data_IF_977939292368
#
_entry.id   IF_977939292368
#
_cell.length_a   1.000
_cell.length_b   1.000
_cell.length_c   1.000
_cell.angle_alpha   90.00
_cell.angle_beta   90.00
_cell.angle_gamma   90.00
#
_symmetry.space_group_name_H-M   'P 1'
#
loop_
_entity.id
_entity.type
_entity.pdbx_description
1 polymer ?
#
# COMPACT_ATOMS: atom_id res chain seq x y z
N UNK A 1 -27.06 17.52 13.28
CA UNK A 1 -27.42 16.73 14.31
C UNK A 1 -26.29 17.07 14.99
N UNK A 2 -26.67 17.05 16.93
CA UNK A 2 -25.93 16.23 18.04
C UNK A 2 -25.94 15.38 18.20
N UNK A 3 -24.91 14.19 18.45
CA UNK A 3 -24.70 13.22 18.78
C UNK A 3 -23.74 12.58 19.92
N UNK A 4 -23.73 12.12 20.95
CA UNK A 4 -23.09 11.32 22.08
C UNK A 4 -23.20 9.81 22.36
N UNK A 5 -21.77 9.81 22.06
CA UNK A 5 -20.91 8.11 22.33
C UNK A 5 -21.27 7.89 24.03
N UNK A 6 -22.12 6.78 23.97
CA UNK A 6 -22.89 6.24 25.66
C UNK A 6 -22.74 4.77 25.46
N UNK A 7 -22.37 4.47 26.86
CA UNK A 7 -22.93 2.54 27.46
C UNK A 7 -24.25 1.86 27.06
N UNK A 8 -23.98 0.82 26.76
CA UNK A 8 -25.65 0.25 26.72
C UNK A 8 -26.72 0.56 28.19
N UNK A 9 -26.34 0.83 29.08
CA UNK A 9 -26.90 0.91 30.18
C UNK A 9 -27.07 2.77 30.57
N UNK A 10 -27.12 3.21 29.61
CA UNK A 10 -26.69 4.76 29.68
C UNK A 10 -26.00 5.48 30.72
N UNK A 11 -24.93 4.36 31.19
CA UNK A 11 -23.80 5.51 32.39
C UNK A 11 -22.60 5.48 31.45
N UNK A 12 -22.47 6.77 31.58
CA UNK A 12 -21.29 7.36 31.36
C UNK A 12 -19.86 8.05 32.04
N UNK A 13 -18.63 7.93 32.45
CA UNK A 13 -18.35 7.97 34.07
C UNK A 13 -18.60 8.22 35.15
N UNK A 14 -19.83 7.23 35.46
CA UNK A 14 -20.49 7.12 36.35
C UNK A 14 -21.72 8.24 36.71
N UNK A 15 -22.13 9.06 35.58
CA UNK A 15 -23.45 9.78 35.34
C UNK A 15 -24.11 8.91 34.86
N UNK A 16 -25.54 8.22 35.61
CA UNK A 16 -26.58 7.82 34.72
C UNK A 16 -27.44 8.47 34.17
N UNK A 17 -27.64 8.83 33.09
CA UNK A 17 -28.36 8.95 31.96
C UNK A 17 -29.95 8.52 32.06
N UNK A 18 -30.43 9.72 31.28
CA UNK A 18 -32.02 8.82 31.00
C UNK A 18 -32.09 9.28 29.61
N UNK A 19 -33.39 8.66 28.77
CA UNK A 19 -34.22 9.55 27.48
C UNK A 19 -34.49 10.65 28.18
N UNK A 20 -34.68 11.71 27.03
CA UNK A 20 -35.54 13.06 28.15
C UNK A 20 -34.03 14.04 28.73
N UNK A 21 -35.05 14.85 29.71
CA UNK A 21 -33.38 15.84 30.38
C UNK A 21 -32.90 15.24 30.91
N UNK A 22 -31.32 15.87 31.19
CA UNK A 22 -29.88 15.48 31.95
C UNK A 22 -29.55 16.16 32.24
N UNK A 23 -29.35 16.29 33.78
CA UNK A 23 -28.42 18.03 34.66
C UNK A 23 -27.22 16.79 34.97
N UNK A 24 -25.87 17.35 34.84
CA UNK A 24 -25.25 17.49 35.68
C UNK A 24 -25.09 17.78 37.51
N UNK A 25 -24.91 17.14 38.27
CA UNK A 25 -24.80 17.63 39.48
C UNK A 25 -23.39 18.25 40.08
N UNK A 26 -22.53 18.15 39.39
CA UNK A 26 -21.09 18.50 39.56
C UNK A 26 -20.66 20.09 38.72
N UNK A 27 -20.53 20.67 39.54
CA UNK A 27 -20.30 22.82 39.28
C UNK A 27 -19.65 22.34 38.37
N UNK A 28 -20.49 23.29 37.00
CA UNK A 28 -20.05 23.32 35.41
C UNK A 28 -18.80 24.60 35.82
N UNK A 29 -17.42 24.58 35.08
CA UNK A 29 -16.59 24.96 34.59
C UNK A 29 -16.87 25.66 33.24
N UNK A 30 -16.69 26.93 33.14
CA UNK A 30 -16.24 27.17 31.13
C UNK A 30 -14.74 26.55 31.00
N UNK A 31 -13.94 26.89 31.92
CA UNK A 31 -12.47 25.95 31.97
C UNK A 31 -12.03 24.63 31.84
N UNK A 32 -11.20 24.76 31.33
CA UNK A 32 -10.85 23.18 30.86
C UNK A 32 -11.21 22.24 29.86
N UNK A 33 -10.50 21.45 29.35
CA UNK A 33 -11.46 20.23 28.13
C UNK A 33 -11.54 19.10 28.77
N UNK A 34 -10.42 18.67 29.78
CA UNK A 34 -11.37 16.67 30.36
C UNK A 34 -11.18 17.10 31.85
N UNK A 35 -12.00 18.41 32.13
CA UNK A 35 -12.34 18.25 34.07
C UNK A 35 -13.57 17.92 34.23
N UNK A 36 -13.92 17.25 35.86
CA UNK A 36 -15.45 16.97 36.03
C UNK A 36 -16.40 17.93 35.79
N UNK A 37 -17.15 17.77 35.90
CA UNK A 37 -19.06 18.13 35.70
C UNK A 37 -19.01 18.22 33.71
N UNK A 38 -20.33 18.10 33.26
CA UNK A 38 -21.12 18.76 31.95
C UNK A 38 -21.04 17.40 31.18
N UNK A 39 -21.47 17.22 30.31
CA UNK A 39 -22.24 15.97 29.01
C UNK A 39 -21.15 16.44 28.08
N UNK A 40 -20.17 15.76 27.27
CA UNK A 40 -19.98 15.71 26.18
C UNK A 40 -20.51 15.00 25.46
N UNK A 41 -20.88 15.82 24.11
CA UNK A 41 -21.20 15.67 23.31
C UNK A 41 -20.59 16.36 21.56
N UNK A 42 -20.95 15.30 20.63
CA UNK A 42 -20.25 16.05 19.47
C UNK A 42 -21.16 16.17 18.03
N UNK A 43 -21.05 17.32 16.94
CA UNK A 43 -22.01 16.83 16.13
C UNK A 43 -20.93 15.56 15.48
N UNK A 44 -22.15 15.05 14.48
CA UNK A 44 -22.14 13.51 13.74
C UNK A 44 -20.96 13.18 12.71
N UNK A 45 -20.54 14.54 12.12
CA UNK A 45 -19.71 14.48 11.43
C UNK A 45 -17.87 14.23 11.66
N UNK A 46 -17.80 14.67 13.18
CA UNK A 46 -16.61 14.75 14.09
C UNK A 46 -16.41 13.53 14.74
N UNK A 47 -17.91 12.54 15.03
CA UNK A 47 -17.99 11.48 15.67
C UNK A 47 -16.79 10.25 16.18
N UNK A 48 -16.02 10.27 14.82
CA UNK A 48 -15.13 9.09 14.85
C UNK A 48 -13.75 9.28 15.43
N UNK A 49 -13.86 10.92 15.76
CA UNK A 49 -12.74 11.22 16.55
C UNK A 49 -12.98 10.87 18.12
N UNK A 50 -14.22 10.00 18.52
CA UNK A 50 -14.83 9.85 19.75
C UNK A 50 -14.50 8.54 19.80
N UNK A 51 -14.24 7.38 18.77
CA UNK A 51 -14.66 5.95 18.70
C UNK A 51 -14.26 5.11 19.45
N UNK A 52 -12.84 5.54 20.31
CA UNK A 52 -12.09 4.56 20.79
C UNK A 52 -12.08 5.32 22.38
N UNK A 53 -13.19 5.47 22.89
CA UNK A 53 -13.44 6.46 24.39
C UNK A 53 -14.46 5.24 24.79
N UNK A 54 -14.50 3.60 24.61
CA UNK A 54 -14.73 2.75 25.05
C UNK A 54 -16.44 2.44 24.87
N UNK A 55 -16.64 3.76 24.34
CA UNK A 55 -18.38 3.25 24.22
C UNK A 55 -18.89 2.80 23.26
N UNK A 56 -19.89 1.79 23.17
CA UNK A 56 -20.83 1.21 21.96
C UNK A 56 -21.70 1.63 21.23
N UNK A 57 -22.77 2.77 21.91
CA UNK A 57 -23.30 3.45 20.90
C UNK A 57 -23.81 4.69 21.60
N UNK A 58 -25.27 5.06 20.11
CA UNK A 58 -25.15 6.09 19.69
C UNK A 58 -26.37 6.89 20.22
N UNK A 59 -26.61 8.17 20.63
CA UNK A 59 -28.02 8.89 20.57
C UNK A 59 -27.63 9.83 20.30
N UNK A 60 -29.14 10.55 19.93
CA UNK A 60 -29.21 12.08 18.97
C UNK A 60 -29.35 12.80 20.30
N UNK A 61 -29.03 13.62 20.06
CA UNK A 61 -29.03 14.75 21.64
C UNK A 61 -29.45 16.66 21.33
N UNK A 62 -30.01 16.95 22.09
CA UNK A 62 -30.26 18.55 22.41
C UNK A 62 -29.84 19.06 23.21
N UNK A 63 -29.31 20.47 23.31
CA UNK A 63 -29.07 21.39 23.71
C UNK A 63 -30.28 22.21 24.54
N UNK A 64 -30.86 22.29 25.93
CA UNK A 64 -31.56 23.32 26.07
C UNK A 64 -30.81 24.39 26.27
N UNK A 65 -31.93 25.79 25.49
CA UNK A 65 -31.46 27.11 25.56
C UNK A 65 -30.77 27.75 26.97
N UNK A 66 -30.92 26.77 27.52
CA UNK A 66 -30.73 27.62 29.27
C UNK A 66 -29.78 26.87 29.80
N UNK A 67 -29.14 26.02 29.07
CA UNK A 67 -27.58 25.26 29.32
C UNK A 67 -26.27 25.83 29.10
N UNK A 68 -25.95 25.64 30.14
CA UNK A 68 -24.20 26.36 29.90
C UNK A 68 -23.49 25.25 29.09
N UNK A 69 -23.17 26.12 27.96
CA UNK A 69 -22.37 25.53 27.36
C UNK A 69 -20.65 26.00 26.78
N UNK A 70 -19.88 25.01 26.17
CA UNK A 70 -18.29 25.22 26.46
C UNK A 70 -18.11 24.28 25.24
N UNK A 71 -18.05 25.28 23.88
CA UNK A 71 -18.02 24.53 22.54
C UNK A 71 -15.94 24.52 22.10
N UNK A 72 -15.52 23.05 22.24
CA UNK A 72 -14.31 23.22 21.84
C UNK A 72 -14.28 22.86 20.30
N UNK A 73 -12.97 22.38 19.69
CA UNK A 73 -12.91 22.33 18.47
C UNK A 73 -13.96 21.05 17.57
N UNK A 74 -13.92 20.09 18.06
CA UNK A 74 -14.58 18.81 17.26
C UNK A 74 -15.68 18.62 18.43
N UNK A 75 -15.96 19.05 19.45
CA UNK A 75 -17.33 18.33 21.02
C UNK A 75 -17.06 19.73 21.73
N UNK A 76 -18.33 19.36 22.12
CA UNK A 76 -19.04 20.14 23.55
C UNK A 76 -19.44 19.46 24.41
N UNK A 77 -19.25 20.29 25.69
CA UNK A 77 -19.44 19.78 26.86
C UNK A 77 -20.81 21.48 27.56
N UNK A 78 -21.78 20.54 28.03
CA UNK A 78 -22.77 21.21 28.46
C UNK A 78 -23.51 20.33 29.88
N UNK A 79 -24.12 21.74 31.03
CA UNK A 79 -24.63 20.98 32.35
C UNK A 79 -25.67 20.40 32.38
N UNK A 80 -26.37 20.77 30.98
CA UNK A 80 -27.70 20.28 30.68
C UNK A 80 -27.72 19.35 29.21
N UNK A 81 -28.05 18.12 29.20
CA UNK A 81 -28.80 17.91 27.41
C UNK A 81 -30.02 16.88 27.88
N UNK A 82 -30.50 16.91 26.38
CA UNK A 82 -31.78 16.44 26.24
C UNK A 82 -31.07 15.01 25.34
N UNK A 83 -31.54 13.81 26.12
CA UNK A 83 -31.39 12.28 24.87
C UNK A 83 -32.83 12.40 24.58
N UNK A 84 -32.36 12.44 23.02
CA UNK A 84 -33.69 12.44 21.99
C UNK A 84 -34.31 10.96 22.15
N UNK A 85 -33.75 9.66 21.72
CA UNK A 85 -33.86 8.81 21.62
C UNK A 85 -33.04 7.66 22.13
N UNK A 86 -33.33 6.41 22.18
CA UNK A 86 -32.64 5.31 22.84
C UNK A 86 -31.91 4.99 21.85
N UNK A 87 -30.34 4.77 23.35
CA UNK A 87 -29.25 4.38 22.10
C UNK A 87 -29.18 3.29 21.53
N UNK A 88 -28.82 3.31 20.18
CA UNK A 88 -28.51 2.27 19.45
C UNK A 88 -27.11 1.65 19.23
N UNK A 89 -26.68 0.77 18.67
CA UNK A 89 -25.16 0.39 18.14
C UNK A 89 -24.40 1.54 16.96
N UNK A 90 -23.68 2.27 17.24
CA UNK A 90 -22.55 2.74 16.37
C UNK A 90 -23.64 2.85 14.67
N UNK A 91 -23.20 1.52 14.28
CA UNK A 91 -23.31 1.30 12.97
C UNK A 91 -25.27 1.36 12.50
N UNK A 92 -26.01 1.14 13.30
CA UNK A 92 -27.64 1.29 13.13
C UNK A 92 -28.16 2.53 13.65
N UNK A 93 -26.99 3.69 14.25
CA UNK A 93 -27.57 5.11 14.28
C UNK A 93 -28.11 5.76 13.25
N UNK A 94 -28.98 6.42 12.90
CA UNK A 94 -29.71 6.94 11.92
C UNK A 94 -29.36 8.18 11.36
N UNK A 95 -28.03 8.79 11.84
CA UNK A 95 -27.24 9.49 11.08
C UNK A 95 -26.63 9.03 10.03
N UNK A 96 -26.58 7.80 9.21
CA UNK A 96 -26.51 6.96 8.38
C UNK A 96 -27.40 7.35 6.92
N UNK A 97 -28.26 7.64 7.34
CA UNK A 97 -29.62 7.85 6.56
C UNK A 97 -29.46 9.29 5.92
N UNK A 98 -28.64 10.42 6.95
CA UNK A 98 -28.66 11.73 6.56
C UNK A 98 -27.55 11.35 5.36
N UNK A 99 -27.41 12.03 4.29
CA UNK A 99 -27.11 12.34 3.03
C UNK A 99 -25.42 13.13 3.03
N UNK A 100 -26.26 14.35 3.78
CA UNK A 100 -24.86 15.21 4.04
C UNK A 100 -23.75 15.28 5.21
N UNK A 101 -24.55 14.30 5.98
CA UNK A 101 -23.18 13.88 6.89
C UNK A 101 -22.94 12.81 6.49
N UNK A 102 -23.14 11.82 5.57
CA UNK A 102 -22.51 10.93 5.11
C UNK A 102 -21.42 11.07 4.07
N UNK A 103 -21.39 12.15 3.33
CA UNK A 103 -20.49 12.91 2.67
C UNK A 103 -19.27 13.32 3.34
N UNK A 104 -19.65 13.99 4.68
CA UNK A 104 -18.63 14.81 5.78
C UNK A 104 -18.15 13.32 6.18
N UNK A 105 -18.62 12.61 6.65
CA UNK A 105 -18.04 11.66 7.35
C UNK A 105 -16.78 10.68 6.39
N UNK A 106 -17.17 10.76 5.36
CA UNK A 106 -16.56 9.55 4.14
C UNK A 106 -15.71 10.41 3.83
N UNK A 107 -15.24 11.80 3.76
CA UNK A 107 -14.38 12.79 3.56
C UNK A 107 -13.42 12.73 4.58
N UNK A 108 -13.74 12.48 5.69
CA UNK A 108 -12.61 12.41 6.67
C UNK A 108 -11.91 11.03 6.64
N UNK A 109 -13.01 9.84 5.97
CA UNK A 109 -12.28 8.71 6.40
C UNK A 109 -13.37 7.79 5.44
N UNK A 110 -13.32 7.20 4.44
CA UNK A 110 -13.89 6.83 3.12
C UNK A 110 -14.39 5.35 3.29
N UNK A 111 -13.82 4.45 4.34
CA UNK A 111 -13.72 3.30 5.12
C UNK A 111 -14.74 3.01 5.73
N UNK A 112 -15.96 4.28 6.10
CA UNK A 112 -16.78 4.39 6.99
C UNK A 112 -17.87 3.87 5.80
N UNK A 113 -17.99 4.39 4.48
CA UNK A 113 -18.89 3.87 3.46
C UNK A 113 -19.65 2.81 4.05
N UNK A 114 -18.76 1.93 4.15
CA UNK A 114 -19.67 0.47 4.75
C UNK A 114 -20.46 0.49 5.28
N UNK A 115 -20.95 1.07 6.09
CA UNK A 115 -21.65 1.77 7.61
C UNK A 115 -23.15 2.66 6.40
N UNK A 116 -22.96 2.86 4.69
CA UNK A 116 -23.60 3.26 4.81
C UNK A 116 -24.48 2.30 3.98
N UNK A 117 -25.80 2.45 3.86
CA UNK A 117 -27.26 1.01 3.32
C UNK A 117 -27.16 2.06 1.61
N UNK A 118 -27.32 3.77 1.77
CA UNK A 118 -27.95 4.31 0.44
C UNK A 118 -26.48 5.19 0.20
N UNK A 119 -26.08 4.70 -0.83
CA UNK A 119 -25.02 4.56 -1.28
C UNK A 119 -25.39 5.58 -2.97
N UNK A 120 -24.98 7.11 -2.78
CA UNK A 120 -25.02 8.06 -3.80
C UNK A 120 -23.70 7.77 -4.97
N UNK A 121 -23.52 7.92 -6.31
CA UNK A 121 -22.33 7.89 -6.97
C UNK A 121 -21.27 8.98 -6.13
N UNK A 122 -21.64 10.14 -5.11
CA UNK A 122 -21.20 11.16 -5.11
C UNK A 122 -20.36 10.72 -3.76
N UNK A 123 -21.03 10.17 -2.94
CA UNK A 123 -20.95 9.27 -1.88
C UNK A 123 -19.12 8.26 -1.42
N UNK A 124 -20.23 7.79 -3.00
CA UNK A 124 -18.75 6.39 -3.31
C UNK A 124 -17.02 7.31 -4.20
N UNK A 125 -17.90 8.15 -4.86
CA UNK A 125 -16.73 8.80 -5.32
C UNK A 125 -16.00 9.76 -3.62
N UNK A 126 -16.57 10.20 -2.93
CA UNK A 126 -15.89 10.97 -2.06
C UNK A 126 -14.90 9.81 -1.40
N UNK A 127 -15.49 8.92 -0.85
CA UNK A 127 -14.85 7.84 -0.03
C UNK A 127 -13.50 7.25 -0.67
N UNK A 128 -14.10 7.10 -1.84
CA UNK A 128 -12.90 6.08 -3.17
C UNK A 128 -11.66 7.49 -3.16
N UNK A 129 -12.07 8.96 -2.98
CA UNK A 129 -11.01 9.77 -3.62
C UNK A 129 -9.92 10.08 -2.28
N UNK A 130 -10.97 9.67 -0.80
CA UNK A 130 -10.30 9.61 0.90
C UNK A 130 -9.15 8.55 0.74
N UNK A 131 -9.49 7.55 0.06
CA UNK A 131 -9.61 5.94 0.37
C UNK A 131 -9.16 5.43 -0.88
N UNK A 132 -8.39 4.26 -1.34
CA UNK A 132 -8.80 4.28 -2.79
C UNK A 132 -9.08 2.52 -2.53
N UNK A 133 -9.64 1.65 -1.68
CA UNK A 133 -9.71 0.56 -0.92
C UNK A 133 -10.99 0.85 -0.67
N UNK A 134 -11.39 1.72 -0.45
CA UNK A 134 -13.08 1.94 0.22
C UNK A 134 -14.08 1.22 -0.67
N UNK A 135 -13.05 1.58 -1.81
CA UNK A 135 -13.65 0.61 -3.35
C UNK A 135 -14.43 -1.05 -2.78
N UNK A 136 -13.89 -1.47 -2.16
CA UNK A 136 -14.28 -2.40 -1.33
C UNK A 136 -15.94 -2.87 -0.55
N UNK A 137 -16.42 -1.30 -0.23
CA UNK A 137 -17.70 -1.04 0.40
C UNK A 137 -18.67 -0.64 -0.88
N UNK A 138 -18.10 -0.45 -2.30
CA UNK A 138 -18.96 0.31 -2.87
C UNK A 138 -19.97 -1.22 -3.85
N UNK A 139 -21.01 -0.47 -3.15
CA UNK A 139 -22.06 -1.73 -3.54
C UNK A 139 -22.28 -1.93 -5.16
N UNK A 140 -22.63 -0.44 -5.73
CA UNK A 140 -22.83 -0.55 -7.20
C UNK A 140 -21.40 0.35 -7.54
N UNK A 141 -20.60 -0.57 -8.08
CA UNK A 141 -19.30 0.24 -9.04
C UNK A 141 -19.55 0.60 -10.34
N UNK A 142 -19.39 1.32 -10.39
CA UNK A 142 -19.41 2.01 -12.11
C UNK A 142 -18.53 2.24 -12.41
N UNK A 143 -17.88 2.21 -13.54
CA UNK A 143 -16.53 2.65 -14.65
C UNK A 143 -15.80 3.60 -13.36
N UNK A 144 -16.39 4.63 -13.64
CA UNK A 144 -15.44 5.88 -12.95
C UNK A 144 -15.14 5.87 -11.74
N UNK A 145 -16.16 5.11 -11.04
CA UNK A 145 -15.45 4.67 -9.29
C UNK A 145 -14.58 3.87 -9.68
N UNK A 146 -14.55 2.65 -10.23
CA UNK A 146 -13.26 1.79 -10.30
C UNK A 146 -12.02 2.31 -10.60
N UNK A 147 -12.17 3.52 -11.65
CA UNK A 147 -11.03 4.17 -12.42
C UNK A 147 -10.42 5.26 -11.55
N UNK A 148 -11.47 5.94 -10.76
CA UNK A 148 -10.85 6.72 -9.53
C UNK A 148 -10.15 6.23 -8.51
N UNK A 149 -9.89 4.90 -8.70
CA UNK A 149 -9.89 3.76 -7.42
C UNK A 149 -8.21 3.48 -7.78
N UNK A 150 -8.38 2.88 -9.01
CA UNK A 150 -7.02 2.30 -9.59
C UNK A 150 -6.37 3.57 -9.98
N UNK A 151 -6.44 4.90 -10.23
CA UNK A 151 -5.71 6.16 -10.78
C UNK A 151 -4.82 6.08 -9.71
N UNK A 152 -5.62 6.55 -8.36
CA UNK A 152 -4.90 6.51 -7.00
C UNK A 152 -3.84 5.70 -6.47
N UNK A 153 -3.85 4.00 -6.67
CA UNK A 153 -3.00 2.98 -6.75
C UNK A 153 -4.04 1.81 -7.66
N UNK A 154 -2.68 1.61 -8.00
CA UNK A 154 -2.99 0.14 -9.58
C UNK A 154 -3.57 -0.88 -8.40
N UNK A 155 -3.36 -1.32 -7.43
CA UNK A 155 -3.45 -2.45 -6.33
C UNK A 155 -4.81 -2.39 -6.36
N UNK A 156 -5.34 -0.89 -6.32
CA UNK A 156 -6.86 -1.15 -5.75
C UNK A 156 -7.79 -1.71 -7.08
N UNK A 157 -7.09 -2.25 -8.18
CA UNK A 157 -7.69 -3.51 -9.17
C UNK A 157 -8.07 -4.65 -8.52
N UNK A 158 -7.83 -5.03 -7.39
CA UNK A 158 -8.10 -6.14 -6.25
C UNK A 158 -10.04 -6.41 -5.79
N UNK A 159 -9.82 -5.02 -5.90
CA UNK A 159 -11.60 -4.62 -5.41
C UNK A 159 -12.20 -4.61 -6.35
N UNK A 160 -12.03 -4.14 -7.61
CA UNK A 160 -12.91 -4.46 -8.92
C UNK A 160 -13.76 -5.66 -8.99
N UNK A 161 -15.22 -5.63 -9.13
CA UNK A 161 -15.81 -6.68 -9.93
C UNK A 161 -15.45 -6.86 -10.94
N UNK A 162 -15.46 -5.83 -11.62
CA UNK A 162 -15.79 -6.19 -13.13
C UNK A 162 -14.47 -5.69 -13.99
N UNK A 163 -13.33 -6.42 -13.98
CA UNK A 163 -12.36 -5.92 -15.03
C UNK A 163 -12.37 -5.62 -16.44
N UNK A 164 -12.46 -4.52 -16.88
CA UNK A 164 -11.93 -3.96 -18.29
C UNK A 164 -10.79 -4.19 -18.84
N UNK A 165 -10.22 -4.63 -20.01
CA UNK A 165 -9.45 -3.93 -20.26
C UNK A 165 -8.93 -2.81 -20.12
N UNK A 166 -9.67 -1.83 -20.48
CA UNK A 166 -9.05 -0.02 -20.16
C UNK A 166 -8.75 0.01 -18.39
N UNK A 167 -9.35 -0.60 -17.86
CA UNK A 167 -8.85 -0.66 -16.05
C UNK A 167 -7.63 -1.38 -15.92
N UNK A 168 -7.75 -2.79 -16.19
CA UNK A 168 -6.50 -3.31 -15.97
C UNK A 168 -5.05 -2.48 -16.66
N UNK A 169 -5.52 -2.11 -18.01
CA UNK A 169 -4.35 -1.44 -18.22
C UNK A 169 -3.69 0.11 -17.71
N UNK A 170 -4.68 0.69 -16.94
CA UNK A 170 -4.62 1.48 -16.16
C UNK A 170 -3.78 1.63 -15.25
N UNK A 171 -4.47 0.65 -14.31
CA UNK A 171 -4.25 -0.81 -12.83
C UNK A 171 -2.24 -0.84 -13.34
N UNK A 172 -2.41 -1.37 -14.12
CA UNK A 172 -0.44 -2.12 -14.38
C UNK A 172 0.46 -0.66 -14.77
N UNK A 173 -0.58 0.33 -15.25
CA UNK A 173 0.11 1.61 -15.54
C UNK A 173 0.97 2.56 -14.12
N UNK A 174 0.06 2.40 -13.40
CA UNK A 174 -0.03 3.41 -12.46
C UNK A 174 0.71 2.22 -11.69
N UNK A 175 0.91 0.77 -11.24
CA UNK A 175 1.54 -0.13 -10.59
C UNK A 175 1.72 -1.33 -10.95
N UNK A 176 3.16 -1.56 -12.08
CA UNK A 176 3.41 -2.69 -12.48
C UNK A 176 2.83 -3.98 -12.04
N UNK A 177 3.12 -4.36 -10.66
CA UNK A 177 3.16 -5.22 -9.59
C UNK A 177 1.19 -5.64 -9.59
N UNK A 178 0.68 -4.93 -9.92
CA UNK A 178 -0.63 -5.00 -10.19
C UNK A 178 -1.25 -5.78 -11.00
N UNK A 179 -0.46 -6.44 -11.79
CA UNK A 179 -0.74 -7.34 -12.96
C UNK A 179 -1.32 -8.68 -11.80
N UNK A 180 -0.93 -8.94 -11.11
CA UNK A 180 -0.81 -9.91 -10.00
C UNK A 180 -2.78 -10.09 -9.97
N UNK A 181 -3.27 -9.00 -9.83
CA UNK A 181 -4.76 -8.73 -9.69
C UNK A 181 -5.68 -8.87 -10.69
N UNK A 182 -4.53 -8.79 -12.17
CA UNK A 182 -5.34 -9.01 -13.49
C UNK A 182 -5.98 -10.14 -13.72
N UNK A 183 -7.32 -10.66 -13.97
CA UNK A 183 -7.97 -11.52 -13.93
C UNK A 183 -7.48 -12.24 -15.43
N UNK A 184 -7.69 -11.59 -16.24
CA UNK A 184 -7.66 -11.65 -17.86
C UNK A 184 -6.35 -11.05 -18.45
N UNK A 185 -5.14 -11.88 -18.74
CA UNK A 185 -4.25 -10.65 -19.27
C UNK A 185 -3.77 -10.72 -20.84
N UNK A 186 -3.43 -9.79 -21.15
CA UNK A 186 -3.30 -9.84 -23.07
C UNK A 186 -1.80 -9.56 -22.65
N UNK A 187 -1.43 -9.84 -23.69
CA UNK A 187 -0.09 -9.24 -24.25
C UNK A 187 0.26 -8.03 -24.17
N UNK A 188 -0.95 -7.13 -24.34
CA UNK A 188 -0.39 -5.52 -23.83
C UNK A 188 -0.27 -4.89 -22.45
N UNK A 189 -1.19 -5.48 -21.82
CA UNK A 189 -1.36 -5.83 -20.64
C UNK A 189 -0.27 -6.11 -19.78
N UNK A 190 0.81 -7.01 -20.06
CA UNK A 190 2.05 -7.76 -19.62
C UNK A 190 2.66 -7.07 -20.03
N UNK A 191 2.91 -6.20 -21.26
CA UNK A 191 4.25 -5.59 -21.78
C UNK A 191 4.21 -4.27 -20.97
N UNK A 192 2.75 -3.68 -20.58
CA UNK A 192 2.41 -2.69 -20.15
C UNK A 192 3.38 -2.10 -18.66
N UNK A 193 2.70 -3.73 -17.85
CA UNK A 193 2.77 -4.10 -16.72
C UNK A 193 4.64 -4.30 -16.34
N UNK A 194 5.22 -4.68 -17.45
CA UNK A 194 6.68 -4.95 -17.15
C UNK A 194 7.59 -3.96 -17.40
N UNK A 195 7.15 -2.96 -18.31
CA UNK A 195 7.57 -1.89 -18.62
C UNK A 195 8.08 -0.54 -17.35
N UNK A 196 6.47 -0.88 -17.01
CA UNK A 196 6.60 -0.29 -15.56
C UNK A 196 7.24 -0.58 -14.54
N UNK A 197 7.55 -1.68 -14.15
CA UNK A 197 8.14 -2.25 -12.89
C UNK A 197 8.67 -4.12 -14.17
N UNK A 198 9.88 -3.92 -14.00
CA UNK A 198 10.32 -5.45 -14.54
C UNK A 198 9.99 -6.84 -13.88
N UNK A 199 10.00 -6.47 -12.32
CA UNK A 199 9.69 -7.11 -11.36
C UNK A 199 8.12 -8.21 -11.45
N UNK A 200 7.01 -7.26 -12.51
CA UNK A 200 6.10 -8.08 -12.75
C UNK A 200 5.77 -8.70 -13.68
N UNK A 201 7.21 -9.59 -14.13
CA UNK A 201 7.22 -10.74 -15.29
C UNK A 201 6.88 -12.04 -14.25
N UNK A 202 7.35 -11.69 -12.74
CA UNK A 202 6.94 -13.03 -11.86
C UNK A 202 5.59 -12.97 -12.02
N UNK A 203 4.30 -12.20 -12.21
CA UNK A 203 3.32 -12.84 -12.30
C UNK A 203 2.32 -12.99 -13.80
N UNK A 204 3.18 -12.67 -14.79
CA UNK A 204 2.98 -13.31 -16.32
C UNK A 204 2.88 -14.74 -16.56
N UNK A 205 1.68 -15.27 -17.00
CA UNK A 205 1.30 -16.74 -16.84
C UNK A 205 1.60 -16.56 -18.37
N UNK A 206 1.52 -16.23 -19.54
CA UNK A 206 2.32 -16.70 -20.75
C UNK A 206 3.61 -15.57 -21.08
N UNK A 207 4.81 -16.10 -20.67
CA UNK A 207 6.09 -15.52 -21.27
C UNK A 207 6.64 -15.63 -22.03
N UNK A 208 6.33 -14.28 -22.91
CA UNK A 208 6.63 -14.56 -24.68
C UNK A 208 8.63 -14.03 -24.18
N UNK A 209 9.31 -14.41 -25.32
CA UNK A 209 10.48 -13.60 -25.50
C UNK A 209 10.94 -12.22 -25.26
N UNK A 210 9.71 -11.49 -25.84
CA UNK A 210 9.91 -9.71 -26.25
C UNK A 210 9.36 -9.31 -24.57
N UNK A 211 8.14 -10.17 -23.99
CA UNK A 211 7.83 -9.45 -22.22
C UNK A 211 8.94 -9.97 -21.76
N UNK A 212 9.96 -10.83 -21.62
CA UNK A 212 11.13 -10.75 -20.67
C UNK A 212 12.22 -10.21 -21.36
N UNK A 213 12.39 -9.73 -22.47
CA UNK A 213 13.55 -8.49 -23.04
C UNK A 213 13.08 -6.97 -22.18
N UNK A 214 11.80 -6.95 -22.48
CA UNK A 214 11.25 -5.68 -22.18
C UNK A 214 11.45 -5.65 -20.33
N UNK A 215 10.96 -6.61 -19.24
CA UNK A 215 11.19 -6.72 -17.89
C UNK A 215 13.28 -6.87 -17.55
N UNK A 216 13.38 -7.43 -18.24
CA UNK A 216 15.42 -7.33 -18.11
C UNK A 216 15.50 -6.12 -18.60
N UNK A 217 15.14 -5.70 -19.59
CA UNK A 217 15.78 -3.98 -19.81
C UNK A 217 15.53 -2.98 -18.38
N UNK A 218 14.20 -2.93 -17.75
CA UNK A 218 14.28 -2.57 -16.59
C UNK A 218 14.59 -2.93 -15.82
N UNK A 219 14.80 -4.24 -14.95
CA UNK A 219 15.27 -5.05 -13.90
C UNK A 219 16.01 -5.91 -14.27
N UNK A 220 17.17 -6.54 -14.33
CA UNK A 220 17.95 -7.34 -14.81
C UNK A 220 18.02 -8.68 -13.72
N UNK A 221 17.82 -8.81 -12.56
CA UNK A 221 17.55 -9.09 -11.60
C UNK A 221 15.74 -9.62 -11.63
N UNK A 222 15.34 -9.14 -12.66
CA UNK A 222 14.00 -9.87 -12.99
C UNK A 222 14.07 -11.33 -14.19
N UNK A 223 15.28 -11.78 -14.14
CA UNK A 223 15.96 -12.74 -14.66
C UNK A 223 15.45 -14.10 -13.62
N UNK A 224 15.40 -13.97 -12.38
CA UNK A 224 15.09 -14.48 -11.36
C UNK A 224 13.30 -15.45 -11.68
N UNK A 225 12.91 -14.75 -12.70
CA UNK A 225 11.29 -15.10 -13.25
C UNK A 225 11.19 -15.88 -14.33
N UNK A 226 12.49 -15.56 -14.99
CA UNK A 226 11.71 -16.38 -16.63
C UNK A 226 11.70 -17.50 -16.95
N UNK A 227 11.04 -18.29 -17.10
CA UNK A 227 10.95 -19.44 -16.91
C UNK A 227 11.85 -20.30 -18.14
N UNK A 228 12.35 -19.64 -19.70
CA UNK A 228 13.04 -20.31 -20.70
C UNK A 228 14.20 -18.56 -20.25
N UNK A 229 15.16 -19.54 -20.08
CA UNK A 229 16.77 -18.31 -20.05
C UNK A 229 17.58 -19.20 -20.96
N UNK A 230 17.27 -18.08 -22.30
CA UNK A 230 18.41 -18.17 -23.27
C UNK A 230 19.53 -17.62 -22.69
N UNK A 231 20.87 -17.90 -24.15
CA UNK A 231 22.22 -16.74 -23.99
C UNK A 231 21.76 -15.39 -24.02
N UNK A 232 20.86 -15.52 -25.07
CA UNK A 232 20.53 -14.01 -25.41
C UNK A 232 19.77 -13.19 -24.51
N UNK A 233 18.84 -13.81 -23.30
CA UNK A 233 18.24 -13.14 -22.09
C UNK A 233 19.12 -13.12 -20.97
N UNK A 234 19.87 -14.17 -20.91
CA UNK A 234 20.79 -14.38 -19.99
C UNK A 234 22.14 -12.98 -20.01
N UNK A 235 22.82 -13.03 -21.29
CA UNK A 235 23.28 -11.57 -21.58
C UNK A 235 22.69 -10.24 -21.48
N UNK A 236 21.38 -10.07 -21.75
CA UNK A 236 20.67 -9.07 -21.75
C UNK A 236 20.63 -8.91 -20.26
N UNK A 237 20.01 -9.62 -19.72
CA UNK A 237 20.11 -9.10 -18.08
C UNK A 237 21.39 -8.78 -17.49
N UNK A 238 22.32 -9.97 -17.58
CA UNK A 238 23.89 -9.66 -17.21
C UNK A 238 24.21 -8.21 -17.72
N UNK A 239 24.10 -7.65 -18.63
CA UNK A 239 24.69 -6.85 -19.41
C UNK A 239 23.98 -5.22 -18.66
N UNK A 240 22.81 -5.30 -18.29
CA UNK A 240 21.95 -4.62 -17.46
C UNK A 240 22.27 -4.42 -16.13
N UNK A 241 22.48 -5.60 -15.24
CA UNK A 241 22.98 -5.71 -14.02
C UNK A 241 24.01 -6.96 -13.88
N UNK A 242 24.99 -6.79 -13.99
CA UNK A 242 26.16 -7.90 -13.58
C UNK A 242 25.72 -8.65 -12.10
N UNK A 243 25.22 -8.70 -11.65
CA UNK A 243 24.90 -9.58 -10.17
C UNK A 243 23.69 -9.94 -10.64
N UNK A 244 23.10 -9.75 -11.84
CA UNK A 244 22.32 -11.20 -12.01
C UNK A 244 22.42 -12.35 -12.36
N UNK A 245 23.75 -12.50 -12.97
CA UNK A 245 24.60 -13.92 -12.75
C UNK A 245 23.97 -14.88 -12.42
N UNK A 246 23.88 -14.43 -11.05
CA UNK A 246 23.09 -15.03 -9.69
C UNK A 246 21.77 -15.79 -10.09
N UNK A 247 21.11 -15.51 -10.74
CA UNK A 247 20.33 -16.09 -11.20
C UNK A 247 19.94 -16.56 -12.46
N UNK A 248 21.55 -16.76 -13.73
CA UNK A 248 21.94 -17.64 -14.58
C UNK A 248 22.07 -19.02 -14.11
N UNK A 249 20.96 -20.08 -14.94
CA UNK A 249 20.95 -21.11 -14.86
C UNK A 249 22.17 -21.69 -15.18
N UNK A 250 22.55 -21.65 -16.91
CA UNK A 250 23.76 -22.12 -16.89
C UNK A 250 24.83 -21.29 -17.66
N UNK A 251 26.00 -21.08 -16.70
CA UNK A 251 27.00 -19.84 -17.27
C UNK A 251 27.71 -20.36 -18.01
N UNK A 252 27.86 -19.87 -19.25
CA UNK A 252 28.76 -19.53 -20.13
C UNK A 252 30.07 -18.94 -19.66
N UNK A 253 31.32 -19.23 -20.26
CA UNK A 253 32.13 -18.17 -20.21
C UNK A 253 31.97 -16.95 -20.44
N UNK A 254 31.32 -16.73 -21.34
CA UNK A 254 31.08 -15.17 -21.86
C UNK A 254 30.06 -14.76 -21.52
N UNK A 255 28.92 -15.13 -20.35
CA UNK A 255 28.26 -14.29 -19.80
C UNK A 255 28.90 -14.09 -18.01
N UNK A 256 29.81 -15.56 -17.84
CA UNK A 256 30.69 -14.76 -16.52
C UNK A 256 31.52 -13.45 -16.43
N UNK A 257 32.37 -13.63 -18.18
CA UNK A 257 33.29 -12.44 -18.37
C UNK A 257 32.75 -11.15 -18.48
N UNK A 258 31.56 -11.25 -19.37
CA UNK A 258 30.80 -9.76 -18.93
C UNK A 258 30.29 -9.74 -17.99
N UNK A 259 30.06 -10.59 -16.67
CA UNK A 259 29.37 -10.09 -15.44
C UNK A 259 30.55 -9.40 -14.17
N UNK A 260 31.57 -10.15 -14.91
CA UNK A 260 33.15 -9.69 -13.77
C UNK A 260 33.41 -8.85 -14.52
N UNK A 261 33.37 -8.15 -15.65
CA UNK A 261 33.94 -7.09 -16.05
C UNK A 261 32.94 -5.95 -15.81
N UNK A 262 31.74 -6.08 -15.45
CA UNK A 262 30.95 -4.82 -15.34
C UNK A 262 30.71 -4.58 -13.50
N UNK A 263 31.20 -5.72 -12.87
CA UNK A 263 31.48 -5.56 -11.55
C UNK A 263 32.01 -6.86 -11.05
N UNK A 264 33.70 -6.23 -10.55
CA UNK A 264 34.04 -7.94 -10.35
C UNK A 264 33.63 -8.64 -8.95
N UNK A 265 32.92 -8.40 -8.35
CA UNK A 265 32.38 -8.91 -7.27
C UNK A 265 31.87 -9.54 -7.17
N UNK A 266 31.39 -9.56 -8.61
CA UNK A 266 30.24 -10.73 -9.20
C UNK A 266 30.70 -12.16 -9.33
N UNK A 267 31.94 -12.26 -9.39
CA UNK A 267 33.31 -13.20 -9.14
C UNK A 267 32.87 -14.17 -8.21
N UNK A 268 31.99 -13.68 -7.32
CA UNK A 268 31.21 -14.51 -6.20
C UNK A 268 30.23 -15.55 -6.26
N UNK A 269 29.96 -15.45 -7.30
CA UNK A 269 28.32 -15.97 -8.36
C UNK A 269 28.68 -16.67 -9.53
N UNK A 270 30.15 -16.91 -9.85
CA UNK A 270 30.42 -17.86 -11.13
C UNK A 270 30.85 -19.25 -10.27
N UNK A 271 30.37 -20.00 -11.01
CA UNK A 271 30.17 -21.48 -10.67
C UNK A 271 31.40 -21.90 -10.80
N UNK A 272 32.23 -21.88 -12.55
CA UNK A 272 33.50 -22.54 -12.45
C UNK A 272 34.84 -20.88 -13.02
N UNK A 273 35.33 -21.18 -12.56
CA UNK A 273 36.28 -19.86 -12.27
C UNK A 273 37.43 -20.06 -13.28
N UNK A 274 37.61 -19.73 -14.22
CA UNK A 274 38.51 -19.81 -14.82
C UNK A 274 40.13 -18.66 -14.68
N UNK A 275 40.95 -18.85 -14.95
CA UNK A 275 41.87 -17.85 -14.42
C UNK A 275 41.63 -16.71 -15.62
N UNK A 276 41.48 -16.75 -16.63
CA UNK A 276 40.84 -15.18 -17.37
C UNK A 276 39.50 -14.76 -16.55
N UNK A 277 38.50 -15.36 -16.16
CA UNK A 277 37.65 -14.76 -15.27
C UNK A 277 38.15 -14.15 -14.28
N UNK A 278 38.82 -15.13 -13.41
CA UNK A 278 39.62 -14.55 -12.49
C UNK A 278 40.17 -13.19 -12.38
N UNK A 279 40.97 -13.44 -13.26
CA UNK A 279 42.22 -12.44 -13.82
C UNK A 279 41.40 -11.05 -13.95
N UNK A 280 40.18 -10.98 -14.69
CA UNK A 280 39.57 -9.87 -15.51
C UNK A 280 38.72 -9.34 -13.85
N UNK A 281 38.04 -10.21 -12.82
CA UNK A 281 37.32 -9.96 -11.95
C UNK A 281 38.48 -8.90 -11.25
N UNK A 282 39.70 -9.38 -11.01
CA UNK A 282 40.47 -8.68 -9.58
C UNK A 282 41.10 -7.70 -10.43
N UNK A 283 41.17 -7.78 -11.68
CA UNK A 283 41.60 -6.50 -12.40
C UNK A 283 40.34 -5.25 -12.58
N UNK A 284 39.15 -5.35 -12.44
CA UNK A 284 38.20 -4.50 -12.72
C UNK A 284 37.90 -4.31 -11.38
N UNK A 285 38.28 -5.26 -10.26
CA UNK A 285 38.24 -4.54 -8.77
C UNK A 285 39.08 -5.68 -7.73
N UNK A 286 40.04 -4.96 -7.27
CA UNK A 286 41.26 -6.23 -6.87
C UNK A 286 40.04 -6.95 -5.43
N UNK A 287 39.67 -6.38 -4.93
CA UNK A 287 38.71 -6.80 -3.74
C UNK A 287 38.28 -7.98 -3.99
N UNK A 288 37.87 -8.11 -5.30
CA UNK A 288 37.33 -9.45 -5.73
C UNK A 288 38.32 -11.05 -5.98
N UNK A 289 39.29 -10.36 -5.68
CA UNK A 289 40.11 -11.15 -5.11
C UNK A 289 40.03 -12.27 -3.92
N UNK A 290 39.09 -11.81 -3.24
CA UNK A 290 38.27 -12.42 -2.06
C UNK A 290 37.21 -13.63 -2.63
N UNK A 291 36.89 -13.27 -3.29
CA UNK A 291 36.07 -14.33 -3.68
C UNK A 291 36.79 -15.53 -5.01
N UNK A 292 38.00 -15.52 -5.04
CA UNK A 292 39.18 -16.50 -6.05
C UNK A 292 39.17 -17.38 -4.64
N UNK A 293 38.37 -18.82 -5.40
CA UNK A 293 38.12 -20.30 -4.77
C UNK A 293 39.84 -20.96 -4.50
N UNK A 294 40.75 -20.90 -5.70
CA UNK A 294 41.78 -21.29 -5.74
C UNK A 294 42.97 -20.44 -6.08
N UNK A 295 43.31 -19.57 -4.37
CA UNK A 295 44.30 -18.84 -4.78
C UNK A 295 45.66 -18.79 -4.68
N UNK A 296 46.01 -19.85 -4.28
CA UNK A 296 47.43 -20.17 -4.89
C UNK A 296 48.05 -20.49 -6.21
N UNK A 297 46.97 -21.22 -6.66
CA UNK A 297 46.85 -21.48 -8.33
C UNK A 297 46.95 -20.44 -8.83
N UNK A 298 45.94 -19.34 -8.72
CA UNK A 298 45.81 -18.31 -9.40
C UNK A 298 47.05 -16.90 -9.25
N UNK A 299 47.50 -17.10 -8.18
CA UNK A 299 48.94 -16.29 -7.75
C UNK A 299 50.19 -16.97 -8.69
N UNK A 300 50.27 -18.14 -8.81
CA UNK A 300 51.48 -18.82 -9.53
C UNK A 300 51.23 -18.15 -10.59
N UNK A 301 50.03 -18.30 -11.49
CA UNK A 301 49.61 -18.37 -12.94
C UNK A 301 49.75 -16.45 -12.95
N UNK A 302 49.46 -15.82 -12.48
CA UNK A 302 50.55 -14.72 -11.99
C UNK A 302 51.51 -13.70 -11.56
N UNK A 303 52.19 -14.32 -11.15
CA UNK A 303 53.46 -14.33 -11.14
C UNK A 303 54.34 -14.77 -12.46
N UNK A 304 54.05 -15.72 -13.11
CA UNK A 304 54.51 -15.89 -14.25
C UNK A 304 54.76 -14.78 -15.66
N UNK A 305 53.39 -14.68 -15.62
CA UNK A 305 53.09 -13.46 -16.35
C UNK A 305 53.65 -11.99 -15.76
N UNK A 306 54.02 -12.10 -14.87
CA UNK A 306 54.82 -10.72 -14.39
C UNK A 306 56.28 -10.71 -14.60
N UNK A 307 56.46 -11.88 -14.44
CA UNK A 307 58.12 -12.53 -14.74
C UNK A 307 58.68 -12.33 -16.38
N UNK A 308 57.40 -12.35 -17.24
CA UNK A 308 57.60 -11.83 -18.50
C UNK A 308 58.12 -10.95 -19.23
N UNK A 309 58.07 -9.72 -18.33
CA UNK A 309 58.25 -8.28 -18.08
C UNK A 309 59.21 -8.00 -17.80
N UNK A 310 60.37 -8.17 -16.93
CA UNK A 310 61.30 -7.87 -16.57
C UNK A 310 62.82 -8.53 -17.23
N UNK A 311 62.83 -9.01 -18.13
CA UNK A 311 64.33 -9.08 -19.17
C UNK A 311 64.10 -8.76 -20.81
N UNK A 312 63.74 -6.89 -20.69
CA UNK A 312 64.06 -6.46 -21.67
C UNK A 312 64.85 -5.09 -21.11
#
# INVERSE_FOLDING_TARGET
MYVKWINRNMCNRKLQLKVGLNTDTIPFSQEGDCVPGGIYYCDAKDIMRWKDIGYSHLCTVEVPDDAQTVKFKYKYRSDKLIIIDTPVPFQEHKMWKDIDICKLIVKQNGILLKYIDVQTEEICKLAVKHKEYALKYVMDQTKEICKLAVNQHGSALHYVNVQTDEICKLAVLRHGLALYYVKVQTDEICKLAVNQNGYALQYVMDQTDEICKLALKQHGSALQYVNVQTDEICKLAVNQNGYALKYVNLQTDEICKLAVQLYGDTLQYVNVQTYEICKMAVQQDYMAFKHVKHKTSFIIKLLFLYKTFIFI
#
